data_IF_028973579352
#
_entry.id   IF_028973579352
#
_cell.length_a   1.000
_cell.length_b   1.000
_cell.length_c   1.000
_cell.angle_alpha   90.00
_cell.angle_beta   90.00
_cell.angle_gamma   90.00
#
_symmetry.space_group_name_H-M   'P 1'
#
loop_
_entity.id
_entity.type
_entity.pdbx_description
1 polymer ?
#
# COMPACT_ATOMS: atom_id res chain seq x y z
N UNK A 1 -0.09 12.71 12.57
CA UNK A 1 -0.83 12.14 13.46
C UNK A 1 -1.29 10.67 13.07
N UNK A 2 -2.07 10.86 11.82
CA UNK A 2 -2.71 9.82 10.95
C UNK A 2 -1.46 9.37 10.87
N UNK A 3 -0.57 10.11 9.91
CA UNK A 3 0.32 9.48 8.92
C UNK A 3 1.63 8.66 9.61
N UNK A 4 1.74 9.24 10.91
CA UNK A 4 3.10 8.42 11.56
C UNK A 4 1.72 7.31 12.25
N UNK A 5 0.74 6.83 12.52
CA UNK A 5 -0.05 6.02 12.89
C UNK A 5 -0.05 5.12 12.09
N UNK A 6 -0.33 5.09 10.56
CA UNK A 6 -0.08 4.59 9.17
C UNK A 6 0.78 4.18 8.89
N UNK A 7 2.03 4.85 8.96
CA UNK A 7 3.52 4.51 9.23
C UNK A 7 4.17 3.49 10.25
N UNK A 8 3.61 3.18 11.52
CA UNK A 8 3.61 2.32 12.62
C UNK A 8 2.62 1.27 12.33
N UNK A 9 1.79 1.15 11.72
CA UNK A 9 1.00 0.10 11.07
C UNK A 9 1.98 -0.54 9.69
N UNK A 10 2.60 0.22 9.07
CA UNK A 10 3.22 -0.29 7.94
C UNK A 10 4.43 -0.98 8.03
N UNK A 11 4.98 -0.55 9.47
CA UNK A 11 6.42 -1.26 10.32
C UNK A 11 5.18 -2.54 11.07
N UNK A 12 4.55 -2.64 11.25
CA UNK A 12 4.12 -4.08 11.95
C UNK A 12 3.32 -4.72 10.66
N UNK A 13 3.14 -4.55 9.69
CA UNK A 13 2.87 -5.18 8.48
C UNK A 13 3.92 -5.76 7.81
N UNK A 14 4.95 -4.51 7.92
CA UNK A 14 6.15 -5.35 7.30
C UNK A 14 7.05 -6.73 8.21
N UNK A 15 6.60 -6.71 9.82
CA UNK A 15 6.77 -7.50 10.62
C UNK A 15 6.68 -8.90 10.32
N UNK A 16 4.84 -8.62 10.04
CA UNK A 16 4.47 -9.83 9.94
C UNK A 16 4.22 -10.33 8.61
N UNK A 17 5.12 -9.75 7.86
CA UNK A 17 5.19 -9.64 6.29
C UNK A 17 6.02 -10.71 6.13
N UNK A 18 6.98 -10.26 6.91
CA UNK A 18 8.55 -11.00 6.70
C UNK A 18 8.73 -11.80 7.44
N UNK A 19 7.82 -11.83 8.88
CA UNK A 19 8.05 -13.53 10.01
C UNK A 19 7.12 -14.65 9.48
N UNK A 20 6.10 -14.01 9.59
CA UNK A 20 4.60 -14.99 9.45
C UNK A 20 4.50 -15.58 7.97
N UNK A 21 4.06 -14.81 7.10
CA UNK A 21 3.86 -15.08 5.33
C UNK A 21 5.12 -15.37 4.74
N UNK A 22 5.92 -15.18 5.52
CA UNK A 22 7.71 -16.21 5.03
C UNK A 22 7.31 -17.57 4.98
N UNK A 23 6.67 -17.75 5.85
CA UNK A 23 6.57 -19.34 6.51
C UNK A 23 5.51 -20.08 5.57
N UNK A 24 4.15 -19.09 5.10
CA UNK A 24 3.03 -20.12 4.10
C UNK A 24 3.72 -20.77 3.18
N UNK A 25 3.23 -22.06 2.94
CA UNK A 25 3.68 -22.84 1.99
C UNK A 25 2.98 -22.22 0.58
N UNK A 26 4.10 -22.06 -0.48
CA UNK A 26 3.98 -21.77 -2.01
C UNK A 26 2.30 -21.67 -2.42
N UNK A 27 1.69 -22.90 -1.95
CA UNK A 27 0.52 -22.92 -3.32
C UNK A 27 -0.34 -21.57 -2.55
N UNK A 28 -0.22 -21.00 -0.82
CA UNK A 28 -1.35 -20.00 -0.62
C UNK A 28 -0.76 -18.68 -0.72
N UNK A 29 0.48 -18.65 -1.99
CA UNK A 29 0.74 -17.29 -2.06
C UNK A 29 1.59 -16.17 -0.78
N UNK A 30 2.09 -15.34 -0.60
CA UNK A 30 2.45 -14.11 0.09
C UNK A 30 1.57 -12.91 -0.72
N UNK A 31 0.88 -12.60 -0.01
CA UNK A 31 0.21 -11.79 0.04
C UNK A 31 0.83 -10.23 0.49
N UNK A 32 1.22 -9.29 -0.56
CA UNK A 32 1.78 -8.39 -0.36
C UNK A 32 0.96 -6.65 0.15
N UNK A 33 1.22 -7.28 1.53
CA UNK A 33 0.35 -6.07 2.77
C UNK A 33 0.77 -4.55 2.58
N UNK A 34 2.01 -4.77 2.37
CA UNK A 34 2.39 -3.03 2.06
C UNK A 34 2.11 -2.63 0.58
N UNK A 35 1.74 -3.35 -0.14
CA UNK A 35 1.68 -2.75 -1.69
C UNK A 35 -0.50 -2.45 -1.53
N UNK A 36 -0.85 -3.41 -0.49
CA UNK A 36 -2.00 -2.95 -0.31
C UNK A 36 -1.92 -1.66 0.48
N UNK A 37 -1.65 -1.73 1.49
CA UNK A 37 -1.35 -0.03 2.24
C UNK A 37 -1.26 1.18 1.70
N UNK A 38 -0.07 1.02 0.32
CA UNK A 38 0.20 1.89 -0.52
C UNK A 38 -1.00 2.13 -1.07
N UNK A 39 -1.72 1.22 -1.71
CA UNK A 39 -2.80 1.68 -3.03
C UNK A 39 -3.27 2.36 -2.00
N UNK A 40 -4.07 2.16 -0.47
CA UNK A 40 -4.75 3.00 0.03
C UNK A 40 -4.29 4.10 0.42
N UNK A 41 -3.36 4.25 0.95
CA UNK A 41 -2.47 5.74 1.21
C UNK A 41 -3.02 6.47 0.00
N UNK A 42 -2.83 6.07 -1.52
CA UNK A 42 -2.69 6.84 -2.62
C UNK A 42 -4.17 7.16 -2.28
N UNK A 43 -5.38 6.30 -2.14
CA UNK A 43 -6.55 7.18 -2.25
C UNK A 43 -6.67 7.78 -1.26
N UNK A 44 -6.49 7.48 0.01
CA UNK A 44 -7.16 8.36 1.05
C UNK A 44 -5.71 10.06 1.47
N UNK A 45 -4.90 9.61 0.95
CA UNK A 45 -3.89 10.71 2.12
C UNK A 45 -3.60 11.62 0.97
N UNK A 46 -3.56 13.05 1.06
CA UNK A 46 -2.55 14.00 0.33
C UNK A 46 -1.31 13.55 -0.21
N UNK A 47 -0.97 14.53 -1.21
CA UNK A 47 0.15 13.51 -1.98
C UNK A 47 1.58 13.93 -1.43
N UNK A 48 2.16 14.74 -0.40
CA UNK A 48 3.18 15.10 0.35
C UNK A 48 2.96 13.62 1.41
N UNK A 49 2.24 13.69 2.36
CA UNK A 49 2.18 12.40 3.77
C UNK A 49 2.03 11.49 2.78
N UNK A 50 1.19 10.86 1.97
CA UNK A 50 1.17 9.25 1.36
C UNK A 50 2.54 9.07 0.31
N UNK A 51 3.20 10.06 -0.21
CA UNK A 51 4.75 10.01 -0.98
C UNK A 51 5.51 9.54 0.20
N UNK A 52 5.59 10.67 1.45
CA UNK A 52 6.66 10.38 2.41
C UNK A 52 6.65 8.85 3.17
N UNK A 53 5.36 8.20 3.26
CA UNK A 53 4.89 7.12 3.75
C UNK A 53 5.27 5.85 2.63
N UNK A 54 5.37 6.09 1.09
CA UNK A 54 5.23 4.94 -0.26
C UNK A 54 6.97 5.34 0.12
N UNK A 55 7.78 6.13 -0.03
CA UNK A 55 8.96 5.75 0.74
C UNK A 55 9.56 5.28 1.85
N UNK A 56 9.21 5.79 3.00
CA UNK A 56 9.76 4.89 4.13
C UNK A 56 9.38 3.62 4.22
N UNK A 57 8.16 3.12 3.90
CA UNK A 57 7.91 1.62 3.41
C UNK A 57 8.79 0.74 2.44
N UNK A 58 8.63 1.67 1.07
CA UNK A 58 9.09 1.26 -0.09
C UNK A 58 10.28 0.64 0.37
N UNK A 59 11.85 2.20 0.98
CA UNK A 59 13.46 1.82 1.47
C UNK A 59 13.37 0.69 2.28
N UNK A 60 12.12 0.53 3.65
CA UNK A 60 12.46 -0.59 4.71
C UNK A 60 12.26 -2.15 3.91
N UNK A 61 10.87 -2.14 3.04
CA UNK A 61 11.08 -3.22 2.29
C UNK A 61 12.28 -3.85 1.55
N UNK A 62 12.74 -2.89 0.76
CA UNK A 62 14.19 -3.03 0.09
C UNK A 62 15.23 -3.50 1.01
N UNK A 63 15.06 -3.11 2.17
CA UNK A 63 16.27 -3.49 3.05
C UNK A 63 15.64 -4.45 3.37
N UNK A 64 14.81 -5.19 4.16
CA UNK A 64 14.55 -6.10 4.39
C UNK A 64 14.28 -7.72 3.57
N UNK A 65 13.64 -7.40 2.20
CA UNK A 65 13.47 -8.40 1.61
C UNK A 65 14.16 -8.18 0.09
N UNK A 66 14.64 -7.03 -0.01
CA UNK A 66 14.80 -6.49 -1.23
C UNK A 66 16.02 -7.60 -2.31
N UNK A 67 16.10 -7.93 -3.26
CA UNK A 67 17.06 -8.53 -4.06
C UNK A 67 18.32 -7.58 -3.98
N UNK A 68 17.89 -6.57 -4.65
CA UNK A 68 18.52 -5.28 -5.63
C UNK A 68 17.91 -4.06 -4.46
N UNK A 69 18.88 -3.40 -3.59
CA UNK A 69 18.69 -1.95 -3.12
C UNK A 69 17.93 -1.41 -3.83
N UNK A 70 16.74 -0.55 -3.48
CA UNK A 70 16.03 0.69 -4.05
C UNK A 70 15.68 0.12 -5.45
N UNK A 71 15.34 -1.01 -6.24
CA UNK A 71 13.92 -1.66 -6.54
C UNK A 71 12.22 -1.64 -6.17
N UNK A 72 12.25 -2.06 -5.09
CA UNK A 72 11.12 -2.10 -4.55
C UNK A 72 10.66 -0.80 -4.03
N UNK A 73 11.89 0.06 -3.77
CA UNK A 73 10.71 1.58 -4.25
C UNK A 73 10.68 2.44 -4.77
N UNK A 74 11.58 2.33 -5.92
CA UNK A 74 11.33 2.28 -7.09
C UNK A 74 9.74 2.33 -7.72
N UNK A 75 9.81 0.93 -7.37
CA UNK A 75 8.15 0.44 -8.16
C UNK A 75 6.92 0.53 -7.24
N UNK A 76 7.69 1.00 -5.80
CA UNK A 76 6.40 1.61 -4.96
C UNK A 76 5.91 2.98 -5.02
N UNK A 77 6.60 3.40 -5.69
CA UNK A 77 6.86 5.04 -5.99
C UNK A 77 5.95 5.23 -7.45
N UNK A 78 6.46 4.22 -8.15
CA UNK A 78 5.58 4.98 -9.46
C UNK A 78 4.70 4.01 -9.44
N UNK A 79 3.50 2.96 -8.55
CA UNK A 79 2.56 2.64 -8.16
C UNK A 79 2.04 3.57 -7.67
N UNK A 80 2.09 4.15 -6.84
CA UNK A 80 2.12 5.29 -6.02
C UNK A 80 1.51 6.14 -7.00
N UNK A 81 2.25 7.36 -7.49
CA UNK A 81 2.34 7.99 -8.71
C UNK A 81 0.86 7.58 -9.54
N UNK A 82 1.17 6.82 -9.93
CA UNK A 82 0.49 6.64 -11.58
C UNK A 82 -1.71 6.22 -10.54
N UNK A 83 -1.34 5.24 -9.63
CA UNK A 83 -2.79 5.10 -8.86
C UNK A 83 -3.55 6.52 -8.27
N UNK A 84 -1.84 7.61 -7.32
CA UNK A 84 -2.72 8.90 -7.00
C UNK A 84 -3.37 9.50 -8.20
N UNK A 85 -2.28 9.72 -9.08
CA UNK A 85 -3.30 10.31 -10.51
C UNK A 85 -4.35 10.38 -10.76
N UNK A 86 -4.86 8.88 -11.02
CA UNK A 86 -5.74 7.95 -11.61
C UNK A 86 -6.69 8.40 -10.53
N UNK A 87 -7.05 8.39 -9.08
CA UNK A 87 -7.56 8.75 -8.22
C UNK A 87 -8.14 10.02 -8.16
N UNK A 88 -7.60 10.84 -8.66
CA UNK A 88 -7.79 12.01 -8.50
C UNK A 88 -8.67 12.23 -9.74
N UNK A 89 -8.60 12.13 -10.83
CA UNK A 89 -9.69 11.74 -11.75
C UNK A 89 -11.02 11.06 -11.11
N UNK A 90 -11.82 11.95 -11.50
CA UNK A 90 -13.35 11.98 -10.44
C UNK A 90 -14.13 10.35 -10.77
N UNK A 91 -13.92 9.82 -11.75
CA UNK A 91 -14.20 8.18 -12.03
C UNK A 91 -14.20 7.43 -11.39
N UNK A 92 -12.55 7.57 -10.71
CA UNK A 92 -12.41 5.96 -9.81
C UNK A 92 -12.46 6.40 -7.92
N UNK A 93 -13.35 7.42 -7.96
CA UNK A 93 -13.80 7.80 -6.59
C UNK A 93 -14.67 6.68 -5.98
N UNK A 94 -15.48 5.81 -6.82
CA UNK A 94 -16.41 4.83 -6.21
C UNK A 94 -15.73 3.66 -5.07
N UNK A 95 -15.92 3.35 -4.07
CA UNK A 95 -15.30 2.53 -3.11
C UNK A 95 -15.36 0.79 -4.24
N UNK A 96 -16.50 1.06 -4.91
CA UNK A 96 -16.74 -0.46 -6.05
C UNK A 96 -14.99 -0.44 -7.11
N UNK A 97 -14.11 0.93 -7.53
CA UNK A 97 -13.34 0.51 -8.27
C UNK A 97 -11.59 0.04 -7.36
N UNK A 98 -12.13 0.53 -6.15
CA UNK A 98 -11.11 0.48 -5.49
C UNK A 98 -10.16 -0.77 -5.64
N UNK A 99 -11.03 -2.27 -5.17
CA UNK A 99 -9.92 -3.39 -5.10
C UNK A 99 -9.91 -3.66 -6.75
N UNK A 100 -10.61 -3.57 -7.55
CA UNK A 100 -10.07 -4.05 -9.31
C UNK A 100 -9.10 -3.11 -9.37
N UNK A 101 -9.12 -1.69 -9.07
CA UNK A 101 -7.51 -0.99 -9.30
C UNK A 101 -6.47 -1.60 -8.52
N UNK A 102 -6.28 -2.07 -7.08
CA UNK A 102 -5.21 -2.54 -6.31
C UNK A 102 -4.74 -3.97 -7.39
N UNK A 103 -6.20 -4.81 -7.68
CA UNK A 103 -5.65 -5.64 -8.22
C UNK A 103 -4.98 -5.38 -9.80
N UNK A 104 -5.41 -4.54 -10.50
CA UNK A 104 -4.74 -4.12 -11.59
C UNK A 104 -3.69 -3.31 -11.63
N UNK A 105 -3.50 -2.69 -10.81
CA UNK A 105 -1.91 -2.27 -10.30
C UNK A 105 -0.86 -2.91 -10.16
N UNK A 106 -0.90 -3.55 -9.31
CA UNK A 106 -0.58 -5.23 -8.80
C UNK A 106 -0.13 -5.68 -10.14
N UNK A 107 -1.01 -6.53 -10.74
CA UNK A 107 -0.61 -7.18 -12.30
C UNK A 107 0.17 -5.91 -13.03
N UNK A 108 -0.25 -4.77 -12.85
CA UNK A 108 0.51 -3.84 -14.16
C UNK A 108 2.28 -3.65 -13.53
N UNK A 109 2.45 -3.67 -12.19
CA UNK A 109 3.45 -3.79 -11.46
C UNK A 109 4.51 -5.00 -11.79
N UNK A 110 4.10 -6.28 -11.38
CA UNK A 110 4.62 -7.00 -11.80
C UNK A 110 5.01 -7.34 -13.42
N UNK A 111 4.40 -6.69 -14.52
CA UNK A 111 4.31 -6.98 -15.79
C UNK A 111 6.04 -5.96 -15.68
N UNK A 112 5.35 -4.15 -15.20
CA UNK A 112 7.03 -3.77 -15.26
C UNK A 112 8.04 -3.88 -14.80
N UNK A 113 8.25 -4.67 -13.77
CA UNK A 113 9.23 -5.63 -12.95
C UNK A 113 10.04 -6.71 -14.03
N UNK A 114 8.93 -7.31 -14.62
CA UNK A 114 9.63 -8.58 -15.38
C UNK A 114 10.29 -7.58 -16.43
N UNK A 115 9.41 -6.88 -17.69
CA UNK A 115 10.57 -6.21 -18.23
C UNK A 115 11.53 -5.26 -18.15
N UNK A 116 11.29 -4.56 -16.84
CA UNK A 116 12.55 -4.02 -16.04
C UNK A 116 14.08 -4.99 -16.31
N UNK A 117 13.72 -6.04 -15.42
CA UNK A 117 14.83 -7.19 -15.25
C UNK A 117 14.79 -7.61 -16.75
N UNK A 118 14.36 -8.25 -17.62
CA UNK A 118 14.70 -8.47 -19.01
C UNK A 118 15.53 -7.70 -20.15
N UNK A 119 15.25 -6.35 -19.51
CA UNK A 119 16.59 -5.55 -20.25
C UNK A 119 17.17 -5.48 -19.61
N UNK A 120 17.59 -5.26 -17.82
CA UNK A 120 18.60 -4.88 -17.07
C UNK A 120 19.69 -5.78 -16.63
N UNK A 121 18.80 -7.25 -17.12
CA UNK A 121 20.14 -8.58 -16.55
C UNK A 121 18.84 -9.43 -17.04
N UNK A 122 19.32 -10.19 -18.51
CA UNK A 122 18.88 -11.17 -19.19
C UNK A 122 18.98 -12.67 -18.58
N UNK A 123 20.17 -12.45 -17.45
CA UNK A 123 20.99 -14.05 -17.33
C UNK A 123 20.12 -13.62 -15.84
N UNK A 124 19.44 -13.28 -15.30
CA UNK A 124 18.97 -13.53 -13.80
C UNK A 124 17.47 -13.28 -14.35
N UNK A 125 16.57 -13.46 -15.06
CA UNK A 125 15.49 -13.64 -15.41
C UNK A 125 14.78 -14.50 -14.35
N UNK A 126 14.11 -14.51 -13.19
CA UNK A 126 12.75 -14.77 -12.56
C UNK A 126 12.05 -15.49 -13.26
N UNK A 127 11.83 -17.12 -13.13
CA UNK A 127 11.27 -17.44 -14.18
C UNK A 127 9.91 -17.17 -14.09
N UNK A 128 9.10 -16.73 -15.48
CA UNK A 128 7.80 -15.88 -15.78
C UNK A 128 7.44 -17.27 -15.59
N UNK A 129 5.54 -16.97 -15.36
CA UNK A 129 4.88 -18.11 -15.29
C UNK A 129 3.13 -17.30 -15.14
N UNK A 130 2.30 -17.45 -16.21
CA UNK A 130 0.95 -16.49 -15.90
C UNK A 130 0.43 -16.80 -14.95
N UNK A 131 0.30 -18.29 -14.77
CA UNK A 131 -0.48 -19.41 -13.70
C UNK A 131 0.10 -18.28 -12.53
N UNK A 132 0.85 -18.11 -12.31
CA UNK A 132 1.59 -17.67 -10.68
C UNK A 132 1.29 -16.06 -10.44
N UNK A 133 1.55 -15.93 -11.70
CA UNK A 133 1.19 -14.16 -11.65
C UNK A 133 -0.50 -13.96 -11.69
N UNK A 134 -1.04 -14.51 -12.31
CA UNK A 134 -2.47 -14.42 -11.64
C UNK A 134 -2.95 -14.67 -10.45
N UNK A 135 -2.42 -15.89 -9.90
CA UNK A 135 -2.61 -16.50 -8.49
C UNK A 135 -2.33 -15.12 -7.57
N UNK A 136 -0.78 -14.83 -7.56
CA UNK A 136 -0.40 -14.14 -6.41
C UNK A 136 -1.21 -12.69 -7.18
N UNK A 137 -1.75 -12.81 -8.07
CA UNK A 137 -2.60 -11.39 -8.02
C UNK A 137 -4.07 -11.28 -7.42
N UNK A 138 -4.52 -12.91 -7.50
CA UNK A 138 -5.78 -12.99 -6.87
C UNK A 138 -5.98 -13.25 -5.73
N UNK A 139 -4.73 -13.56 -5.21
CA UNK A 139 -4.69 -13.86 -3.35
C UNK A 139 -4.28 -12.64 -2.88
N UNK A 140 -3.45 -11.38 -3.51
CA UNK A 140 -3.91 -9.96 -2.83
C UNK A 140 -5.21 -9.43 -3.32
N UNK A 141 -5.93 -9.56 -4.80
CA UNK A 141 -7.41 -8.73 -4.60
C UNK A 141 -8.18 -9.84 -2.99
N UNK A 142 -7.88 -10.84 -3.14
CA UNK A 142 -9.17 -11.75 -1.84
C UNK A 142 -8.36 -10.80 -0.47
N UNK A 143 -7.31 -10.60 -0.36
CA UNK A 143 -6.37 -10.08 0.82
C UNK A 143 -6.83 -8.66 1.09
N UNK A 144 -6.90 -8.00 -0.41
CA UNK A 144 -7.22 -6.25 -0.15
C UNK A 144 -8.76 -6.25 0.52
N UNK A 145 -9.46 -7.21 0.57
CA UNK A 145 -11.13 -6.85 0.90
C UNK A 145 -10.85 -6.43 2.72
N UNK A 146 -10.37 -7.69 3.33
CA UNK A 146 -9.80 -7.21 4.31
C UNK A 146 -9.49 -6.30 5.06
N UNK A 147 -8.23 -6.44 4.43
CA UNK A 147 -7.00 -5.08 4.61
C UNK A 147 -7.93 -3.59 4.62
N UNK A 148 -8.52 -3.59 3.52
CA UNK A 148 -9.38 -1.75 3.20
C UNK A 148 -10.38 -1.60 4.09
N UNK A 149 -11.16 -3.01 4.41
CA UNK A 149 -12.15 -2.79 5.80
C UNK A 149 -11.47 -2.03 7.49
N UNK A 150 -10.27 -2.79 7.28
CA UNK A 150 -9.35 -2.59 8.33
C UNK A 150 -8.68 -1.25 8.00
N UNK A 151 -8.35 -1.33 7.31
CA UNK A 151 -7.62 0.04 7.37
C UNK A 151 -8.62 1.67 6.88
N UNK A 152 -9.90 1.27 6.28
CA UNK A 152 -10.59 2.30 6.70
C UNK A 152 -11.14 2.49 8.18
N UNK A 153 -11.73 1.47 8.56
CA UNK A 153 -12.06 1.49 9.86
C UNK A 153 -10.94 2.50 10.98
N UNK A 154 -9.57 1.82 10.46
CA UNK A 154 -8.40 2.58 11.40
C UNK A 154 -8.45 3.98 11.20
N UNK A 155 -9.00 4.29 9.73
CA UNK A 155 -8.68 5.78 9.28
C UNK A 155 -9.92 6.35 9.99
N UNK A 156 -10.93 5.99 10.27
CA UNK A 156 -12.18 6.65 10.16
C UNK A 156 -12.21 7.17 11.77
N UNK A 157 -11.35 6.14 13.03
CA UNK A 157 -11.38 6.22 14.01
C UNK A 157 -10.51 6.96 14.27
N UNK A 158 -9.45 7.06 13.92
CA UNK A 158 -8.18 8.38 13.75
C UNK A 158 -8.43 9.84 13.61
N UNK A 159 -9.53 10.12 12.66
CA UNK A 159 -10.44 11.28 11.98
C UNK A 159 -11.38 11.47 12.63
N UNK A 160 -12.39 10.42 13.51
CA UNK A 160 -13.17 10.92 14.25
C UNK A 160 -12.46 11.74 15.69
N UNK A 161 -11.85 10.79 16.46
CA UNK A 161 -10.89 11.36 17.73
C UNK A 161 -10.74 12.58 17.41
N UNK A 162 -10.09 13.31 15.89
CA UNK A 162 -9.21 14.28 15.32
C UNK A 162 -9.97 15.67 15.57
N UNK A 163 -11.83 15.20 14.99
CA UNK A 163 -12.70 16.22 15.05
C UNK A 163 -13.39 16.47 16.74
N UNK A 164 -13.35 15.53 17.14
CA UNK A 164 -13.76 15.55 18.74
C UNK A 164 -12.60 16.43 19.75
N UNK A 165 -11.37 16.14 19.45
CA UNK A 165 -10.40 16.94 20.40
C UNK A 165 -9.96 18.45 19.68
N UNK A 166 -10.39 18.73 19.00
CA UNK A 166 -10.61 20.15 17.98
C UNK A 166 -11.78 20.97 18.33
N UNK A 167 -12.59 20.11 18.62
CA UNK A 167 -14.11 20.97 19.16
C UNK A 167 -14.54 20.67 20.97
N UNK A 168 -13.94 19.85 21.46
CA UNK A 168 -13.08 20.26 22.88
C UNK A 168 -12.18 21.98 23.29
N UNK A 169 -11.37 21.33 22.41
CA UNK A 169 -10.15 23.02 22.40
C UNK A 169 -11.05 23.82 21.74
N UNK A 170 -11.94 24.46 20.98
CA UNK A 170 -12.63 25.16 20.67
C UNK A 170 -13.88 25.54 21.56
N UNK A 171 -14.61 24.83 22.72
CA UNK A 171 -15.18 25.05 23.48
C UNK A 171 -14.85 25.66 24.79
N UNK A 172 -12.93 25.92 24.88
CA UNK A 172 -12.34 26.44 26.02
C UNK A 172 -12.51 28.25 25.88
N UNK A 173 -12.77 28.99 24.61
CA UNK A 173 -12.65 30.41 24.47
C UNK A 173 -14.37 30.78 24.48
N UNK A 174 -14.41 31.52 24.92
CA UNK A 174 -15.63 32.67 26.09
C UNK A 174 -17.12 32.03 26.37
N UNK A 175 -16.80 31.81 27.98
CA UNK A 175 -18.07 31.96 28.30
C UNK A 175 -18.00 32.94 29.45
N UNK A 176 -18.21 34.06 30.18
CA UNK A 176 -17.70 34.83 30.96
C UNK A 176 -16.42 35.43 31.51
N UNK A 177 -16.35 36.48 30.85
CA UNK A 177 -15.66 38.02 31.49
C UNK A 177 -15.49 39.21 30.53
#
# INVERSE_FOLDING_TARGET
MVTLSFLLLGFVLVAVQTTFFHQFPHWLGRPDLVFILLVFSAYRFSWLPGLLLAILLGWLMDVTSGVYLGTYLLLVLLVFSIVKFLSQNSAVKETVFQIPLVGGSYFCAQCFFYLFFAFAQPGALPPWSWTRVIQETLILLVASIPCFVFFNWFYEKLTTRRLASRQLKRGGVNRFR
#
